data_IF_796853368169
#
_entry.id   IF_796853368169
#
_cell.length_a   1.000
_cell.length_b   1.000
_cell.length_c   1.000
_cell.angle_alpha   90.00
_cell.angle_beta   90.00
_cell.angle_gamma   90.00
#
_symmetry.space_group_name_H-M   'P 1'
#
loop_
_entity.id
_entity.type
_entity.pdbx_description
1 polymer ?
#
# COMPACT_ATOMS: atom_id res chain seq x y z
N UNK A 1 -26.69 16.21 -4.10
CA UNK A 1 -25.03 16.35 -4.38
C UNK A 1 -24.97 15.30 -5.27
N UNK A 2 -23.86 15.93 -6.43
CA UNK A 2 -23.61 14.73 -7.49
C UNK A 2 -22.54 13.86 -6.73
N UNK A 3 -22.98 12.66 -7.00
CA UNK A 3 -22.58 11.57 -6.85
C UNK A 3 -20.77 11.47 -6.92
N UNK A 4 -20.06 11.19 -6.23
CA UNK A 4 -18.50 11.05 -6.99
C UNK A 4 -17.98 9.53 -7.41
N UNK A 5 -17.52 9.83 -8.76
CA UNK A 5 -17.06 9.02 -9.50
C UNK A 5 -15.68 8.53 -9.53
N UNK A 6 -15.45 7.25 -8.97
CA UNK A 6 -14.64 6.56 -8.18
C UNK A 6 -13.78 5.47 -9.72
N UNK A 7 -12.69 5.76 -9.57
CA UNK A 7 -11.77 4.92 -10.21
C UNK A 7 -10.95 3.77 -9.69
N UNK A 8 -11.28 2.30 -9.53
CA UNK A 8 -10.79 1.50 -8.45
C UNK A 8 -9.50 0.81 -9.24
N UNK A 9 -8.72 1.16 -9.33
CA UNK A 9 -7.07 0.36 -9.23
C UNK A 9 -6.68 -0.98 -8.65
N UNK A 10 -6.73 -2.00 -9.08
CA UNK A 10 -7.49 -2.86 -8.83
C UNK A 10 -8.54 -3.59 -7.52
N UNK A 11 -9.59 -3.58 -8.27
CA UNK A 11 -10.73 -3.88 -7.78
C UNK A 11 -11.34 -5.16 -7.56
N UNK A 12 -10.46 -6.30 -7.85
CA UNK A 12 -10.29 -7.73 -7.33
C UNK A 12 -9.64 -8.30 -6.59
N UNK A 13 -8.74 -7.60 -5.95
CA UNK A 13 -7.86 -7.32 -4.97
C UNK A 13 -8.79 -7.33 -3.61
N UNK A 14 -8.24 -7.36 -2.55
CA UNK A 14 -8.63 -7.33 -0.63
C UNK A 14 -9.24 -5.82 -0.74
N UNK A 15 -7.93 -5.05 -1.52
CA UNK A 15 -8.69 -3.06 -0.85
C UNK A 15 -9.77 -2.73 -1.80
N UNK A 16 -9.34 -3.60 -3.13
CA UNK A 16 -10.25 -3.29 -4.41
C UNK A 16 -12.09 -3.55 -3.31
N UNK A 17 -12.04 -4.92 -3.28
CA UNK A 17 -13.51 -5.29 -2.53
C UNK A 17 -13.78 -4.74 -1.67
N UNK A 18 -13.05 -4.12 -0.47
CA UNK A 18 -13.28 -3.61 0.84
C UNK A 18 -14.01 -2.14 0.56
N UNK A 19 -13.49 -1.34 -0.59
CA UNK A 19 -13.83 -0.05 -0.88
C UNK A 19 -15.30 -0.48 -2.15
N UNK A 20 -15.39 -1.21 -2.74
CA UNK A 20 -16.88 -1.54 -3.21
C UNK A 20 -17.91 -2.39 -2.08
N UNK A 21 -17.10 -2.46 -1.13
CA UNK A 21 -18.06 -2.66 0.14
C UNK A 21 -18.64 -1.87 0.80
N UNK A 22 -17.65 -0.58 0.69
CA UNK A 22 -17.73 0.61 1.66
C UNK A 22 -18.90 1.81 0.68
N UNK A 23 -18.58 1.59 -0.58
CA UNK A 23 -19.38 2.70 -1.83
C UNK A 23 -20.96 1.49 -1.46
N UNK A 24 -20.90 0.41 -1.29
CA UNK A 24 -22.29 -0.33 -1.11
C UNK A 24 -23.25 0.36 -0.07
N UNK A 25 -22.20 0.49 1.02
CA UNK A 25 -22.72 1.26 1.97
C UNK A 25 -23.01 3.05 2.03
N UNK A 26 -22.80 4.04 0.73
CA UNK A 26 -23.34 5.10 0.67
C UNK A 26 -23.35 5.21 -0.89
N UNK A 27 -24.01 4.69 -1.48
CA UNK A 27 -24.23 4.75 -2.87
C UNK A 27 -24.43 6.15 -2.96
N UNK A 28 -25.65 6.55 -2.20
CA UNK A 28 -26.05 7.76 -2.54
C UNK A 28 -24.75 9.53 -2.58
N UNK A 29 -23.80 9.06 -2.33
CA UNK A 29 -22.72 9.65 -2.05
C UNK A 29 -21.45 9.22 -3.36
N UNK A 30 -21.22 7.85 -3.43
CA UNK A 30 -20.32 7.22 -4.68
C UNK A 30 -20.79 6.47 -5.74
N UNK A 31 -20.13 6.62 -6.72
CA UNK A 31 -20.30 5.47 -7.98
C UNK A 31 -19.14 5.03 -8.04
N UNK A 32 -18.53 3.68 -8.35
CA UNK A 32 -17.98 2.76 -8.98
C UNK A 32 -17.95 3.16 -10.36
N UNK A 33 -17.51 4.16 -10.83
CA UNK A 33 -17.22 5.10 -12.30
C UNK A 33 -16.45 3.99 -13.21
N UNK A 34 -15.17 3.00 -12.54
CA UNK A 34 -14.74 2.15 -13.31
C UNK A 34 -14.26 1.26 -12.57
N UNK A 35 -13.28 0.22 -12.77
CA UNK A 35 -13.01 -0.85 -12.04
C UNK A 35 -11.89 -1.41 -12.85
N UNK A 36 -10.93 -2.04 -12.45
CA UNK A 36 -9.47 -2.06 -12.83
C UNK A 36 -8.64 -3.44 -12.22
N UNK A 37 -8.85 -4.64 -13.28
CA UNK A 37 -7.98 -5.58 -12.47
C UNK A 37 -6.85 -5.98 -13.30
N UNK A 38 -6.06 -7.26 -13.19
CA UNK A 38 -5.28 -7.67 -13.59
C UNK A 38 -5.54 -8.76 -14.43
N UNK A 39 -6.05 -10.35 -14.16
CA UNK A 39 -6.25 -11.23 -14.90
C UNK A 39 -8.03 -11.74 -14.51
N UNK A 40 -8.13 -11.59 -13.42
CA UNK A 40 -9.59 -12.11 -12.98
C UNK A 40 -10.68 -11.89 -13.58
N UNK A 41 -11.05 -12.31 -14.52
CA UNK A 41 -12.31 -11.90 -15.40
C UNK A 41 -13.72 -12.59 -15.13
N UNK A 42 -13.38 -13.55 -14.12
CA UNK A 42 -14.91 -13.69 -13.27
C UNK A 42 -15.28 -13.12 -12.16
N UNK A 43 -14.50 -12.82 -11.33
CA UNK A 43 -14.83 -11.83 -10.23
C UNK A 43 -15.15 -10.39 -10.74
N UNK A 44 -14.30 -10.00 -11.96
CA UNK A 44 -14.70 -8.70 -12.66
C UNK A 44 -16.01 -8.31 -13.17
N UNK A 45 -16.70 -9.83 -13.34
CA UNK A 45 -17.83 -9.79 -14.23
C UNK A 45 -18.29 -9.65 -13.09
N UNK A 46 -18.73 -10.34 -12.42
CA UNK A 46 -19.52 -10.62 -10.52
C UNK A 46 -19.81 -8.95 -10.51
N UNK A 47 -18.57 -8.01 -10.22
CA UNK A 47 -18.64 -6.61 -9.99
C UNK A 47 -19.40 -5.96 -10.84
N UNK A 48 -19.07 -5.84 -12.18
CA UNK A 48 -19.54 -4.99 -12.90
C UNK A 48 -21.13 -5.26 -12.55
N UNK A 49 -21.69 -6.19 -12.65
CA UNK A 49 -23.46 -7.00 -13.33
C UNK A 49 -23.42 -6.37 -11.96
N UNK A 50 -23.22 -6.29 -10.41
CA UNK A 50 -23.79 -5.15 -9.45
C UNK A 50 -23.78 -3.84 -9.23
N UNK A 51 -22.71 -3.41 -9.71
CA UNK A 51 -21.60 -2.05 -9.60
C UNK A 51 -22.50 -1.42 -11.00
N UNK A 52 -22.23 -1.80 -12.21
CA UNK A 52 -22.94 -1.31 -13.36
C UNK A 52 -21.97 -0.15 -13.75
N UNK A 53 -20.51 -0.28 -13.43
CA UNK A 53 -19.63 0.69 -13.67
C UNK A 53 -19.49 0.89 -15.45
N UNK A 54 -19.14 2.31 -15.76
CA UNK A 54 -19.10 2.72 -17.23
C UNK A 54 -18.04 2.16 -18.23
N UNK A 55 -16.75 1.84 -16.93
CA UNK A 55 -15.29 1.21 -17.98
C UNK A 55 -15.06 0.01 -17.04
N UNK A 56 -14.63 -1.41 -17.30
CA UNK A 56 -14.04 -1.80 -16.86
C UNK A 56 -12.62 -2.29 -17.40
N UNK A 57 -11.16 -2.33 -17.04
CA UNK A 57 -10.29 -2.66 -17.83
C UNK A 57 -9.30 -3.95 -17.21
N UNK A 58 -8.80 -4.84 -17.76
CA UNK A 58 -8.26 -5.64 -17.32
C UNK A 58 -6.93 -5.49 -17.71
N UNK A 59 -5.54 -5.49 -16.88
CA UNK A 59 -4.36 -5.76 -18.07
C UNK A 59 -3.92 -6.92 -18.55
N UNK A 60 -4.19 -8.32 -18.66
CA UNK A 60 -4.25 -9.12 -19.16
C UNK A 60 -5.34 -9.00 -20.67
N UNK A 61 -5.18 -9.38 -21.90
CA UNK A 61 -6.00 -8.93 -22.92
C UNK A 61 -6.74 -10.52 -22.91
N UNK A 62 -6.21 -11.21 -22.82
CA UNK A 62 -7.06 -12.70 -23.05
C UNK A 62 -8.39 -12.82 -21.63
N UNK A 63 -8.31 -11.88 -20.72
CA UNK A 63 -8.62 -11.84 -19.64
C UNK A 63 -10.00 -10.63 -19.94
N UNK A 64 -9.69 -9.50 -20.22
CA UNK A 64 -10.56 -8.29 -21.16
C UNK A 64 -11.47 -8.91 -21.87
N UNK A 65 -11.21 -9.97 -22.98
CA UNK A 65 -12.00 -10.34 -24.21
C UNK A 65 -12.80 -11.06 -23.71
N UNK A 66 -12.79 -12.14 -22.42
CA UNK A 66 -13.19 -13.63 -21.69
C UNK A 66 -14.34 -12.08 -21.23
N UNK A 67 -14.05 -11.27 -20.19
CA UNK A 67 -15.02 -10.38 -19.48
C UNK A 67 -15.78 -9.76 -20.82
N UNK A 68 -15.24 -9.06 -21.88
CA UNK A 68 -16.50 -8.88 -22.62
C UNK A 68 -17.21 -9.84 -23.29
N UNK A 69 -16.70 -10.87 -23.32
CA UNK A 69 -17.85 -12.09 -24.10
C UNK A 69 -18.89 -11.66 -22.61
N UNK A 70 -18.56 -12.40 -21.45
CA UNK A 70 -19.26 -12.79 -20.43
C UNK A 70 -20.75 -11.30 -20.32
N UNK A 71 -19.95 -10.72 -20.31
CA UNK A 71 -21.04 -8.46 -19.67
C UNK A 71 -21.75 -8.81 -20.73
N UNK A 72 -21.34 -9.09 -22.24
CA UNK A 72 -22.39 -8.92 -23.12
C UNK A 72 -23.45 -10.14 -23.32
N UNK A 73 -23.25 -11.47 -22.19
CA UNK A 73 -24.16 -12.77 -22.77
C UNK A 73 -25.01 -11.73 -21.25
N UNK A 74 -24.78 -11.70 -20.28
CA UNK A 74 -25.52 -10.91 -19.01
C UNK A 74 -26.24 -9.60 -19.64
N UNK A 75 -26.11 -8.92 -20.38
CA UNK A 75 -26.76 -7.74 -20.97
C UNK A 75 -26.43 -6.13 -20.37
N UNK A 76 -25.08 -6.87 -19.38
CA UNK A 76 -24.51 -5.39 -18.83
C UNK A 76 -23.77 -4.50 -20.37
N UNK A 77 -24.14 -3.18 -19.77
CA UNK A 77 -23.63 -2.17 -20.85
C UNK A 77 -22.27 -1.79 -20.75
N UNK A 78 -21.60 -1.62 -19.20
CA UNK A 78 -20.34 -1.65 -19.34
C UNK A 78 -18.72 -1.84 -20.30
N UNK A 79 -18.38 -1.06 -20.69
CA UNK A 79 -17.17 -1.05 -21.75
C UNK A 79 -16.22 -1.46 -21.32
N UNK A 80 -15.44 -2.67 -21.92
CA UNK A 80 -14.42 -3.29 -21.64
C UNK A 80 -13.47 -2.71 -22.39
N UNK A 81 -12.29 -2.20 -21.30
CA UNK A 81 -10.92 -2.30 -22.44
C UNK A 81 -9.65 -3.19 -21.98
N UNK A 82 -8.48 -2.85 -22.30
CA UNK A 82 -7.53 -3.65 -21.93
C UNK A 82 -6.40 -2.81 -22.13
N UNK A 83 -5.34 -3.11 -21.39
CA UNK A 83 -3.65 -3.10 -21.17
C UNK A 83 -3.30 -2.04 -20.50
N UNK A 84 -2.25 -1.80 -19.98
CA UNK A 84 -1.72 -0.80 -19.46
C UNK A 84 -2.02 0.77 -19.75
N UNK A 85 -2.04 1.09 -20.99
CA UNK A 85 -2.21 2.50 -21.32
C UNK A 85 -4.04 2.70 -21.26
N UNK A 86 -4.73 1.78 -20.94
CA UNK A 86 -6.07 2.38 -20.85
C UNK A 86 -6.43 2.31 -19.32
N UNK A 87 -5.82 1.59 -18.96
CA UNK A 87 -5.59 1.96 -17.11
C UNK A 87 -4.79 3.36 -16.95
N UNK A 88 -4.14 3.42 -17.27
CA UNK A 88 -3.52 4.99 -17.16
C UNK A 88 -4.29 6.01 -17.38
N UNK A 89 -5.36 5.53 -18.57
CA UNK A 89 -6.36 6.71 -19.33
C UNK A 89 -7.28 7.16 -18.44
N UNK A 90 -7.85 5.86 -17.81
CA UNK A 90 -8.90 5.75 -16.58
C UNK A 90 -8.62 6.32 -15.36
N UNK A 91 -7.33 6.10 -14.67
CA UNK A 91 -6.93 6.73 -13.45
C UNK A 91 -6.78 8.16 -14.08
N UNK A 92 -6.32 8.64 -15.13
CA UNK A 92 -6.69 10.20 -15.55
C UNK A 92 -7.95 10.67 -15.96
N UNK A 93 -9.13 10.20 -16.03
CA UNK A 93 -10.08 10.12 -17.10
C UNK A 93 -11.38 11.68 -16.15
N UNK A 94 -11.43 12.97 -17.48
CA UNK A 94 -12.18 13.65 -16.87
C UNK A 94 -12.66 13.59 -15.89
N UNK A 95 -13.92 12.97 -15.91
CA UNK A 95 -15.18 12.44 -14.96
C UNK A 95 -14.82 11.52 -13.93
N UNK A 96 -13.65 11.14 -13.50
CA UNK A 96 -13.07 10.62 -12.34
C UNK A 96 -12.67 11.49 -11.48
N UNK A 97 -13.48 11.78 -9.57
CA UNK A 97 -13.37 12.64 -8.87
C UNK A 97 -11.75 11.93 -7.73
N UNK A 98 -11.72 11.11 -7.63
CA UNK A 98 -11.17 10.14 -6.86
C UNK A 98 -11.09 9.13 -7.61
N UNK A 99 -9.73 8.47 -7.05
CA UNK A 99 -9.18 7.24 -7.52
C UNK A 99 -8.46 6.24 -6.16
N UNK A 100 -8.69 5.30 -6.09
CA UNK A 100 -8.35 4.54 -5.37
C UNK A 100 -7.18 3.49 -6.22
N UNK A 101 -5.99 4.01 -5.56
CA UNK A 101 -4.55 3.20 -6.36
C UNK A 101 -4.06 1.88 -5.33
N UNK A 102 -4.85 0.74 -5.86
CA UNK A 102 -4.45 -0.71 -4.65
C UNK A 102 -3.82 -1.69 -5.68
N UNK A 103 -3.52 -1.80 -7.13
CA UNK A 103 -2.66 -2.57 -7.86
C UNK A 103 -1.52 -2.85 -6.77
N UNK A 104 -0.95 -4.32 -6.76
CA UNK A 104 -0.10 -4.83 -5.75
C UNK A 104 1.48 -4.23 -6.39
N UNK A 105 2.23 -3.90 -5.98
CA UNK A 105 3.59 -3.78 -6.72
C UNK A 105 4.04 -2.92 -7.79
N UNK A 106 5.19 -2.90 -7.83
CA UNK A 106 5.70 -1.46 -9.07
C UNK A 106 4.67 -1.03 -10.33
N UNK A 107 4.04 -2.26 -10.56
CA UNK A 107 2.43 -2.19 -11.65
C UNK A 107 1.60 -1.11 -11.39
N UNK A 108 1.53 -0.95 -10.02
CA UNK A 108 0.49 0.56 -10.05
C UNK A 108 1.11 2.23 -9.93
N UNK A 109 2.50 1.69 -10.28
CA UNK A 109 3.00 3.19 -10.53
C UNK A 109 2.84 4.65 -11.17
N UNK A 110 2.36 3.26 -12.75
CA UNK A 110 2.12 4.19 -13.84
C UNK A 110 0.59 4.88 -14.21
N UNK A 111 -0.34 3.76 -13.43
CA UNK A 111 -1.84 4.29 -13.85
C UNK A 111 -1.49 5.76 -12.15
N UNK A 112 -0.59 5.01 -10.99
CA UNK A 112 -1.25 6.17 -10.61
C UNK A 112 -0.50 7.45 -10.24
N UNK A 113 0.50 7.65 -10.98
CA UNK A 113 1.19 9.11 -11.51
C UNK A 113 0.16 9.37 -12.70
N UNK A 114 -0.50 8.79 -13.40
CA UNK A 114 -1.44 9.61 -14.37
C UNK A 114 -2.48 10.07 -13.22
N UNK A 115 -3.05 9.26 -12.74
CA UNK A 115 -3.90 10.48 -11.67
C UNK A 115 -3.44 11.50 -10.99
N UNK A 116 -2.12 11.38 -10.60
CA UNK A 116 -1.85 12.18 -9.91
C UNK A 116 -1.31 13.36 -10.54
N UNK A 117 -1.12 13.61 -12.39
CA UNK A 117 -0.79 14.31 -13.24
C UNK A 117 -1.99 14.87 -13.64
N UNK A 118 -3.37 14.07 -13.68
CA UNK A 118 -4.57 14.92 -13.97
C UNK A 118 -4.93 15.70 -12.80
N UNK A 119 -4.51 15.67 -11.40
CA UNK A 119 -4.53 16.36 -10.30
C UNK A 119 -6.01 15.74 -9.68
N UNK A 120 -5.78 14.28 -9.86
CA UNK A 120 -6.76 13.82 -9.01
C UNK A 120 -6.44 13.67 -7.30
N UNK A 121 -8.13 13.50 -6.87
CA UNK A 121 -7.85 13.24 -5.45
C UNK A 121 -7.35 11.22 -5.61
N UNK A 122 -6.09 11.17 -5.22
CA UNK A 122 -5.41 9.46 -5.13
C UNK A 122 -5.58 9.09 -3.67
N UNK A 123 -6.42 7.99 -3.33
CA UNK A 123 -6.55 7.18 -2.35
C UNK A 123 -4.80 5.89 -2.10
N UNK A 124 -4.19 6.51 -2.00
CA UNK A 124 -2.88 5.61 -2.41
C UNK A 124 -3.17 4.64 -0.91
N UNK A 125 -2.84 3.13 -1.22
CA UNK A 125 -3.13 1.95 -0.81
C UNK A 125 -2.11 1.08 -1.41
N UNK A 126 -1.30 1.06 -2.40
CA UNK A 126 0.09 0.69 -3.21
C UNK A 126 0.73 2.04 -2.57
N UNK A 127 1.77 1.00 -1.40
CA UNK A 127 3.08 1.88 -0.76
C UNK A 127 4.62 1.80 -1.94
N UNK A 128 4.14 0.30 -2.45
CA UNK A 128 5.41 0.20 -3.78
C UNK A 128 5.52 0.99 -4.32
N UNK A 129 4.86 1.66 -5.02
CA UNK A 129 4.83 3.32 -5.84
C UNK A 129 5.12 4.27 -5.22
N UNK A 130 5.09 4.55 -4.13
CA UNK A 130 5.85 5.59 -3.62
C UNK A 130 7.18 5.51 -2.87
N UNK A 131 7.40 4.09 -2.70
CA UNK A 131 8.46 3.43 -2.15
C UNK A 131 9.73 3.31 -3.40
N UNK A 132 9.37 3.29 -4.60
CA UNK A 132 10.07 3.29 -5.49
C UNK A 132 10.25 4.22 -6.55
N UNK A 133 9.39 5.37 -6.59
CA UNK A 133 9.20 6.74 -7.19
C UNK A 133 9.46 7.67 -6.13
N UNK A 134 9.74 7.63 -4.92
CA UNK A 134 9.83 8.75 -4.12
C UNK A 134 9.79 10.39 -4.23
N UNK A 135 10.50 10.70 -4.26
CA UNK A 135 10.65 12.41 -4.72
C UNK A 135 10.03 12.45 -5.75
N UNK A 136 10.16 11.92 -6.84
CA UNK A 136 9.59 11.85 -8.02
C UNK A 136 8.37 12.10 -8.14
N UNK A 137 7.65 11.36 -7.26
CA UNK A 137 5.99 11.14 -7.05
C UNK A 137 5.49 12.34 -5.97
N UNK A 138 6.04 12.69 -5.30
CA UNK A 138 6.00 13.75 -4.38
C UNK A 138 5.99 15.42 -4.61
N UNK A 139 6.73 15.39 -5.68
CA UNK A 139 6.91 16.51 -6.22
C UNK A 139 6.03 16.79 -7.56
N UNK A 140 5.62 15.61 -8.16
CA UNK A 140 4.26 15.63 -9.01
C UNK A 140 3.16 16.01 -8.34
N UNK A 141 2.70 15.25 -7.55
CA UNK A 141 1.36 15.56 -6.38
C UNK A 141 1.58 17.19 -6.01
N UNK A 142 2.69 17.74 -5.89
CA UNK A 142 2.86 19.30 -5.58
C UNK A 142 2.35 20.19 -6.89
N UNK A 143 3.21 19.62 -8.09
CA UNK A 143 3.34 20.12 -9.27
C UNK A 143 2.15 20.25 -9.94
N UNK A 144 1.21 18.99 -9.90
CA UNK A 144 0.09 18.74 -10.71
C UNK A 144 -1.31 19.42 -9.83
N UNK A 145 -1.02 19.58 -8.38
CA UNK A 145 -2.11 20.12 -7.43
C UNK A 145 -3.06 18.64 -6.85
N UNK A 146 -2.02 17.63 -7.45
CA UNK A 146 -3.23 16.05 -6.90
C UNK A 146 -3.55 16.14 -5.32
N UNK A 147 -4.30 15.72 -4.44
CA UNK A 147 -4.64 15.20 -3.26
C UNK A 147 -4.32 13.79 -3.23
N UNK A 148 -2.89 13.68 -1.89
CA UNK A 148 -2.68 12.54 -2.00
C UNK A 148 -3.20 12.05 -0.18
N UNK A 149 -4.10 10.75 -0.84
CA UNK A 149 -4.52 10.40 1.01
C UNK A 149 -4.14 8.93 1.29
N UNK A 150 -3.26 9.14 2.45
CA UNK A 150 -2.99 7.49 2.86
C UNK A 150 -4.09 7.21 3.13
N UNK A 151 -3.91 5.67 2.45
CA UNK A 151 -5.02 4.44 2.80
C UNK A 151 -4.79 3.27 3.65
N UNK A 152 -3.40 3.10 3.52
CA UNK A 152 -2.65 2.04 4.74
C UNK A 152 -2.50 2.56 6.00
N UNK A 153 -2.78 1.46 6.86
CA UNK A 153 -3.69 1.39 7.92
C UNK A 153 -3.16 2.28 8.51
N UNK A 154 -1.87 2.31 8.90
CA UNK A 154 -0.52 2.85 9.89
C UNK A 154 -0.07 4.12 9.39
N UNK A 155 -0.63 4.66 7.95
CA UNK A 155 -0.33 6.27 7.59
C UNK A 155 -1.65 6.48 7.74
N UNK A 156 -2.63 6.22 7.72
CA UNK A 156 -4.42 6.87 7.89
C UNK A 156 -4.32 7.42 9.01
N UNK A 157 -4.28 5.94 9.85
CA UNK A 157 -3.65 6.31 11.68
C UNK A 157 -2.71 7.42 11.85
N UNK A 158 -1.56 7.48 11.22
CA UNK A 158 -0.83 8.72 11.56
C UNK A 158 -1.89 9.72 10.74
N UNK A 159 -2.03 10.14 9.53
CA UNK A 159 -2.51 11.21 9.03
C UNK A 159 -3.92 11.14 9.86
N UNK A 160 -4.42 10.81 10.15
CA UNK A 160 -5.73 11.05 11.02
C UNK A 160 -5.32 11.59 12.66
N UNK A 161 -3.73 11.53 13.40
CA UNK A 161 -3.47 11.33 14.25
C UNK A 161 -2.66 12.84 14.22
N UNK A 162 -2.67 13.64 12.90
CA UNK A 162 -2.20 14.60 12.61
C UNK A 162 -2.48 16.05 12.66
N UNK A 163 -2.15 17.36 13.16
CA UNK A 163 -2.81 18.53 13.00
C UNK A 163 -3.31 18.97 11.80
N UNK A 164 -4.19 19.66 11.63
CA UNK A 164 -5.16 19.83 10.47
C UNK A 164 -4.25 20.49 9.27
N UNK A 165 -2.97 21.19 10.26
CA UNK A 165 -2.22 22.15 9.05
C UNK A 165 -1.29 21.41 8.04
N UNK A 166 -0.53 19.96 9.08
CA UNK A 166 0.07 18.75 8.57
C UNK A 166 -0.93 18.03 7.09
N UNK A 167 -1.84 17.68 7.65
CA UNK A 167 -2.90 17.59 7.19
C UNK A 167 -3.16 17.41 5.70
N UNK A 168 -2.65 18.66 5.35
CA UNK A 168 -3.40 19.67 3.76
C UNK A 168 -2.08 19.91 3.37
N UNK A 169 -0.81 19.50 3.72
CA UNK A 169 0.46 19.82 3.17
C UNK A 169 0.94 17.96 3.22
N UNK A 170 0.44 16.97 2.83
CA UNK A 170 1.18 15.49 2.26
C UNK A 170 2.39 16.09 1.72
N UNK A 171 3.40 14.91 1.86
CA UNK A 171 4.22 15.61 1.18
C UNK A 171 5.60 16.53 1.29
N UNK A 172 4.95 17.20 2.23
CA UNK A 172 5.88 18.32 2.94
C UNK A 172 5.39 19.14 4.31
N UNK A 173 4.62 18.00 5.34
CA UNK A 173 4.90 18.70 6.55
C UNK A 173 5.37 19.53 7.00
N UNK A 174 5.67 20.65 7.84
CA UNK A 174 6.27 21.16 8.52
C UNK A 174 6.06 20.41 10.50
N UNK A 175 6.80 19.43 10.38
CA UNK A 175 6.06 18.30 11.19
C UNK A 175 6.86 19.23 12.53
N UNK A 176 8.21 19.38 13.01
CA UNK A 176 8.81 20.52 13.76
C UNK A 176 7.97 21.48 14.34
N UNK A 177 7.99 22.87 13.59
CA UNK A 177 6.97 23.62 13.72
C UNK A 177 5.30 23.40 13.98
N UNK A 178 5.31 22.15 13.85
CA UNK A 178 3.45 22.01 14.34
C UNK A 178 3.83 21.47 15.76
N UNK A 179 4.60 20.94 15.93
CA UNK A 179 5.34 20.24 17.27
C UNK A 179 5.10 19.09 17.63
N UNK A 180 4.87 18.56 16.11
CA UNK A 180 5.50 16.79 16.36
C UNK A 180 6.75 16.71 16.69
N UNK A 181 6.46 15.77 17.53
CA UNK A 181 8.24 15.12 17.97
C UNK A 181 8.72 13.74 17.11
N UNK A 182 7.71 12.46 17.19
CA UNK A 182 7.84 11.37 16.78
C UNK A 182 6.65 11.21 16.01
N UNK A 183 6.94 10.30 14.20
CA UNK A 183 6.14 9.02 14.01
C UNK A 183 6.10 7.92 14.88
N UNK A 184 5.21 7.64 15.63
CA UNK A 184 5.19 5.77 15.74
C UNK A 184 4.26 4.97 14.88
N UNK A 185 5.07 4.27 14.60
CA UNK A 185 4.90 3.17 13.24
C UNK A 185 4.58 2.07 13.95
N UNK A 186 3.48 1.51 14.12
CA UNK A 186 3.15 0.40 15.04
C UNK A 186 3.14 -0.85 13.81
N UNK A 187 3.71 -1.90 14.22
CA UNK A 187 3.31 -3.46 13.36
C UNK A 187 3.22 -4.65 14.20
N UNK A 188 2.52 -5.44 13.68
CA UNK A 188 1.68 -7.07 14.18
C UNK A 188 3.03 -7.72 14.70
N UNK A 189 4.53 -7.74 13.99
CA UNK A 189 5.72 -8.55 13.99
C UNK A 189 5.26 -9.73 13.63
N UNK A 190 4.41 -9.83 13.00
CA UNK A 190 4.04 -11.14 11.96
C UNK A 190 3.79 -12.36 12.72
N UNK A 191 3.77 -13.28 12.13
CA UNK A 191 3.13 -14.92 13.16
C UNK A 191 4.91 -15.47 13.47
N UNK A 192 5.76 -14.73 13.19
CA UNK A 192 7.00 -15.79 13.88
C UNK A 192 7.73 -14.73 15.04
N UNK A 193 6.91 -13.40 15.75
CA UNK A 193 7.28 -12.74 16.38
C UNK A 193 8.08 -13.93 18.14
N UNK A 194 7.41 -14.54 18.19
CA UNK A 194 7.95 -15.63 19.34
C UNK A 194 8.38 -16.91 18.73
N UNK A 195 8.61 -17.37 17.40
CA UNK A 195 9.32 -18.35 17.36
C UNK A 195 10.89 -18.32 17.31
N UNK A 196 11.57 -19.29 17.85
CA UNK A 196 12.97 -19.36 18.28
C UNK A 196 13.63 -19.18 16.91
N UNK A 197 14.80 -18.34 16.40
CA UNK A 197 15.33 -18.26 15.57
C UNK A 197 16.23 -19.44 14.87
N UNK A 198 16.66 -20.32 15.83
CA UNK A 198 17.18 -21.78 15.40
C UNK A 198 16.13 -22.27 14.28
N UNK A 199 14.63 -21.86 14.46
CA UNK A 199 13.87 -22.66 13.28
C UNK A 199 13.36 -22.52 12.47
N UNK A 200 13.78 -20.62 11.78
CA UNK A 200 13.88 -19.78 10.76
C UNK A 200 14.04 -20.67 9.36
N UNK A 201 15.05 -21.26 9.86
CA UNK A 201 15.47 -22.25 8.42
C UNK A 201 14.05 -23.13 8.16
N UNK A 202 12.97 -23.97 8.89
CA UNK A 202 12.04 -24.50 8.53
C UNK A 202 10.75 -23.86 7.99
N UNK A 203 10.69 -22.79 8.32
CA UNK A 203 9.36 -21.74 7.86
C UNK A 203 8.96 -22.23 6.75
N UNK A 204 7.76 -22.75 6.38
CA UNK A 204 6.62 -22.52 5.17
C UNK A 204 6.16 -21.86 4.84
N UNK A 205 6.12 -21.60 2.90
CA UNK A 205 4.75 -20.65 2.59
C UNK A 205 3.87 -20.55 3.44
N UNK A 206 3.14 -21.54 3.40
CA UNK A 206 2.05 -21.51 4.50
C UNK A 206 1.56 -21.08 6.41
N UNK A 207 2.74 -21.21 6.66
CA UNK A 207 2.58 -20.44 8.03
C UNK A 207 3.49 -19.20 7.62
N UNK A 208 3.82 -18.42 6.93
CA UNK A 208 3.89 -17.65 6.77
C UNK A 208 2.71 -16.37 5.67
N UNK A 209 2.14 -17.18 5.15
CA UNK A 209 0.44 -16.53 4.93
C UNK A 209 -0.34 -16.18 5.99
N UNK A 210 0.13 -17.02 7.10
CA UNK A 210 -1.01 -17.20 8.05
C UNK A 210 -0.86 -16.17 9.45
N UNK A 211 -1.03 -14.68 8.68
CA UNK A 211 -1.36 -13.92 9.37
C UNK A 211 -2.24 -14.05 10.40
N UNK A 212 -1.55 -13.25 11.90
CA UNK A 212 -2.17 -13.37 13.03
C UNK A 212 -3.71 -12.63 13.10
N UNK A 213 -3.72 -11.41 12.89
CA UNK A 213 -4.15 -10.11 13.14
C UNK A 213 -5.38 -10.13 11.50
N UNK A 214 -4.65 -10.23 10.28
CA UNK A 214 -5.45 -9.90 8.97
C UNK A 214 -5.38 -10.52 8.14
N UNK A 215 -6.73 -10.30 7.27
CA UNK A 215 -6.55 -11.50 5.92
C UNK A 215 -5.60 -10.46 4.89
N UNK A 216 -5.08 -11.16 4.43
CA UNK A 216 -3.82 -10.21 3.11
C UNK A 216 -3.69 -11.34 1.91
N UNK A 217 -3.15 -10.71 1.01
CA UNK A 217 -3.33 -11.62 -0.38
C UNK A 217 -1.39 -11.69 0.02
N UNK A 218 -1.01 -12.55 -0.46
CA UNK A 218 0.15 -13.83 -0.08
C UNK A 218 1.43 -12.95 0.11
N UNK A 219 1.42 -12.14 -0.74
CA UNK A 219 3.04 -11.40 -0.81
C UNK A 219 2.99 -10.44 0.65
N UNK A 220 1.98 -9.95 1.05
CA UNK A 220 1.88 -8.79 1.50
C UNK A 220 2.18 -9.69 3.07
N UNK A 221 1.22 -10.82 3.24
CA UNK A 221 1.50 -11.94 4.57
C UNK A 221 2.19 -12.11 4.78
N UNK A 222 3.88 -12.53 3.93
CA UNK A 222 5.03 -12.47 3.59
C UNK A 222 5.73 -11.43 4.15
N UNK A 223 5.46 -10.31 3.41
CA UNK A 223 6.70 -9.03 3.86
C UNK A 223 5.87 -8.59 5.55
N UNK A 224 5.14 -9.53 5.62
CA UNK A 224 4.56 -8.90 7.24
C UNK A 224 5.54 -9.70 8.30
N UNK A 225 5.59 -11.11 7.75
CA UNK A 225 6.11 -12.50 8.45
C UNK A 225 7.81 -11.81 8.42
N UNK A 226 8.38 -11.04 7.38
CA UNK A 226 10.06 -10.71 7.45
C UNK A 226 10.04 -9.47 8.03
N UNK A 227 8.98 -8.64 8.00
CA UNK A 227 8.82 -7.41 8.44
C UNK A 227 9.46 -6.13 7.64
N UNK A 228 9.61 -6.40 6.31
CA UNK A 228 9.58 -6.03 5.48
C UNK A 228 8.42 -4.87 4.71
N UNK A 229 7.10 -5.86 5.01
CA UNK A 229 6.13 -4.88 4.96
C UNK A 229 6.57 -3.28 5.72
N UNK A 230 6.77 -3.69 7.15
CA UNK A 230 6.99 -2.54 7.87
C UNK A 230 7.86 -1.25 7.42
N UNK A 231 9.03 -2.31 7.03
CA UNK A 231 10.21 -1.26 6.27
C UNK A 231 10.01 -0.61 4.89
N UNK A 232 9.03 -1.41 3.93
CA UNK A 232 8.08 -0.45 2.94
C UNK A 232 7.89 0.80 3.88
N UNK A 233 6.84 0.50 4.77
CA UNK A 233 5.78 1.33 5.28
C UNK A 233 6.69 2.55 6.19
N UNK A 234 7.85 2.19 6.42
CA UNK A 234 8.60 3.59 7.02
C UNK A 234 9.23 4.23 5.92
N UNK A 235 9.57 4.05 5.04
CA UNK A 235 9.96 4.58 3.80
C UNK A 235 8.91 5.59 3.19
N UNK A 236 7.34 4.78 3.50
CA UNK A 236 6.45 5.35 2.79
C UNK A 236 5.65 6.80 3.71
N UNK A 237 5.96 6.30 5.09
CA UNK A 237 5.63 7.79 5.57
C UNK A 237 6.75 8.63 5.88
N UNK A 238 8.10 8.54 5.74
CA UNK A 238 9.12 9.20 5.37
C UNK A 238 8.68 10.35 3.83
N UNK A 239 8.36 9.93 3.20
CA UNK A 239 7.50 10.71 1.79
C UNK A 239 6.69 10.86 2.53
N UNK A 240 5.18 10.38 3.00
CA UNK A 240 4.22 10.97 2.98
C UNK A 240 3.95 12.24 3.73
N UNK A 241 4.78 12.10 5.02
CA UNK A 241 4.93 13.22 6.31
C UNK A 241 6.27 13.92 6.40
N UNK A 242 6.94 13.49 4.90
CA UNK A 242 8.01 14.79 5.13
C UNK A 242 9.24 14.36 6.59
N UNK A 243 9.15 13.05 6.94
CA UNK A 243 9.70 13.04 7.98
C UNK A 243 11.20 12.51 8.14
N UNK A 244 12.21 13.70 8.99
CA UNK A 244 13.56 12.65 9.34
C UNK A 244 13.64 11.80 9.53
N UNK A 245 14.44 10.79 10.13
CA UNK A 245 15.17 9.22 10.43
C UNK A 245 15.01 9.84 11.80
N UNK A 246 15.57 10.55 12.56
CA UNK A 246 14.74 11.04 13.46
C UNK A 246 13.82 11.46 14.34
N UNK A 247 12.68 11.56 13.28
CA UNK A 247 11.46 11.77 13.66
C UNK A 247 10.68 10.65 13.30
N UNK A 248 11.29 9.16 13.25
CA UNK A 248 10.18 7.91 13.58
C UNK A 248 10.68 6.88 13.86
N UNK A 249 9.66 6.13 15.07
CA UNK A 249 9.94 5.37 15.87
C UNK A 249 8.99 4.06 15.36
N UNK A 250 9.75 2.84 15.07
CA UNK A 250 8.98 1.42 15.00
C UNK A 250 8.78 0.84 15.89
N UNK A 251 7.55 0.55 16.77
CA UNK A 251 7.42 -0.26 17.51
C UNK A 251 6.30 -1.63 17.27
N UNK A 252 6.60 -2.70 17.93
CA UNK A 252 5.63 -4.29 17.54
C UNK A 252 4.66 -3.88 18.88
N UNK A 253 3.47 -3.56 17.98
CA UNK A 253 1.81 -3.82 18.96
C UNK A 253 1.12 -4.92 18.53
N UNK A 254 1.44 -6.13 19.37
CA UNK A 254 0.96 -7.78 18.51
C UNK A 254 -0.50 -7.75 18.51
N UNK A 255 -1.23 -6.56 19.10
CA UNK A 255 -2.94 -6.97 18.83
C UNK A 255 -3.52 -5.72 18.05
N UNK A 256 -3.07 -5.24 16.80
CA UNK A 256 -3.20 -4.39 15.72
C UNK A 256 -4.30 -3.29 15.75
N UNK A 257 -4.21 -3.10 17.41
CA UNK A 257 -5.83 -2.58 17.72
C UNK A 257 -4.96 -0.63 17.79
N UNK A 258 -4.22 -0.63 17.87
CA UNK A 258 -3.20 0.75 18.20
C UNK A 258 -2.71 0.91 16.45
N UNK A 259 -3.45 1.68 15.22
CA UNK A 259 -2.85 1.41 14.38
C UNK A 259 -1.37 2.55 13.82
N UNK A 260 -1.64 3.18 14.31
CA UNK A 260 -0.31 4.06 14.85
C UNK A 260 0.08 5.12 15.65
N UNK A 261 0.83 6.19 16.05
CA UNK A 261 0.77 7.50 16.37
C UNK A 261 1.54 8.01 16.41
N UNK A 262 0.97 9.29 16.88
CA UNK A 262 2.01 11.00 17.07
C UNK A 262 2.44 10.71 18.52
N UNK A 263 3.61 11.55 18.76
CA UNK A 263 4.26 12.26 19.68
C UNK A 263 4.10 13.67 19.42
N UNK A 264 3.92 14.37 20.50
CA UNK A 264 4.07 15.57 20.39
C UNK A 264 5.00 15.98 21.46
N UNK A 265 5.68 17.70 21.04
CA UNK A 265 6.46 17.90 21.95
C UNK A 265 6.49 18.40 23.26
N UNK A 266 4.95 18.27 24.00
CA UNK A 266 5.01 18.47 25.78
C UNK A 266 3.92 17.11 26.26
N UNK A 267 4.99 16.09 25.48
CA UNK A 267 4.77 15.12 26.02
C UNK A 267 3.48 14.01 25.76
N UNK A 268 2.85 14.80 24.50
CA UNK A 268 1.47 14.07 24.54
C UNK A 268 1.49 13.11 23.37
N UNK A 269 0.98 12.03 23.24
CA UNK A 269 0.77 11.11 22.11
C UNK A 269 -0.96 11.15 21.66
N UNK A 270 -0.71 11.21 20.04
CA UNK A 270 -1.82 11.01 19.73
C UNK A 270 -2.27 9.86 18.95
N UNK A 271 -3.10 8.85 19.08
CA UNK A 271 -3.14 7.49 18.69
C UNK A 271 -4.46 7.53 17.74
N UNK A 272 -4.77 6.72 16.62
CA UNK A 272 -5.61 5.97 16.21
C UNK A 272 -5.75 4.75 16.17
N UNK A 273 -7.11 4.31 16.78
CA UNK A 273 -7.43 3.23 16.98
C UNK A 273 -8.31 2.08 16.39
N UNK A 274 -8.83 0.92 15.77
CA UNK A 274 -10.21 0.38 15.17
C UNK A 274 -9.63 -0.87 15.74
N UNK A 275 -10.73 -1.76 15.43
CA UNK A 275 -10.87 -3.36 14.71
C UNK A 275 -9.87 -3.35 13.38
N UNK A 276 -8.94 -4.68 13.62
CA UNK A 276 -8.05 -3.85 12.48
C UNK A 276 -9.11 -5.32 10.93
N UNK A 277 -9.58 -3.49 10.21
CA UNK A 277 -10.50 -3.74 9.36
C UNK A 277 -10.07 -2.41 8.11
N UNK A 278 -10.06 -2.64 6.80
CA UNK A 278 -9.37 -1.77 5.98
C UNK A 278 -9.99 -0.97 5.55
N UNK A 279 -11.78 -1.01 5.79
CA UNK A 279 -12.90 -0.47 5.44
C UNK A 279 -12.57 0.69 6.58
N UNK A 280 -12.43 0.93 7.52
CA UNK A 280 -12.17 2.09 8.17
C UNK A 280 -11.28 3.39 7.18
N UNK A 281 -9.77 2.82 6.80
CA UNK A 281 -9.07 4.13 6.63
C UNK A 281 -9.76 4.52 5.16
N UNK A 282 -10.36 2.98 4.42
CA UNK A 282 -10.73 3.53 3.16
C UNK A 282 -11.84 4.67 3.10
N UNK A 283 -13.00 4.16 4.15
CA UNK A 283 -14.00 5.06 4.70
C UNK A 283 -13.60 6.84 4.90
N UNK A 284 -12.37 6.62 5.63
CA UNK A 284 -12.04 7.75 6.03
C UNK A 284 -10.98 8.55 4.81
N UNK A 285 -10.76 8.20 3.78
CA UNK A 285 -9.45 8.47 2.65
C UNK A 285 -10.77 8.94 1.84
N UNK A 286 -11.97 8.35 1.43
CA UNK A 286 -13.22 8.75 0.49
C UNK A 286 -13.67 9.49 1.18
N UNK A 287 -13.83 10.02 2.61
CA UNK A 287 -14.86 11.00 2.44
C UNK A 287 -14.18 12.27 3.95
N UNK A 288 -12.61 11.92 3.96
CA UNK A 288 -12.16 13.08 4.34
C UNK A 288 -12.32 14.68 3.72
N UNK A 289 -12.65 15.72 3.97
CA UNK A 289 -11.72 15.70 5.74
C UNK A 289 -13.72 15.16 6.57
N UNK A 290 -14.70 14.94 6.28
CA UNK A 290 -15.43 14.45 7.30
C UNK A 290 -15.73 12.90 7.32
N UNK A 291 -16.41 12.04 7.78
CA UNK A 291 -17.04 10.75 7.71
C UNK A 291 -17.92 10.22 7.14
N UNK A 292 -17.80 8.96 6.63
CA UNK A 292 -18.79 8.29 6.33
C UNK A 292 -18.89 6.49 6.73
N UNK A 293 -20.28 5.50 7.03
CA UNK A 293 -20.03 4.59 7.17
C UNK A 293 -19.02 3.78 6.70
N UNK A 294 -18.49 2.96 7.31
CA UNK A 294 -17.77 2.13 6.75
C UNK A 294 -17.97 0.14 6.92
N UNK A 295 -19.05 0.18 7.42
CA UNK A 295 -19.76 -1.26 8.12
C UNK A 295 -18.57 -2.00 8.90
N UNK A 296 -17.93 -1.59 9.43
CA UNK A 296 -17.27 -1.83 10.50
C UNK A 296 -17.43 -1.80 12.05
N UNK A 297 -18.05 -2.97 12.93
CA UNK A 297 -17.91 -2.61 14.56
C UNK A 297 -17.78 -1.65 14.83
N UNK A 298 -18.24 -0.85 15.96
CA UNK A 298 -17.38 -0.38 16.66
C UNK A 298 -16.16 -1.23 17.52
N UNK A 299 -15.45 -0.48 18.06
CA UNK A 299 -14.45 -1.43 18.78
C UNK A 299 -14.77 -1.52 20.12
N UNK A 300 -14.52 -2.97 20.97
CA UNK A 300 -15.54 -3.08 21.87
C UNK A 300 -14.24 -3.09 23.02
N UNK A 301 -13.98 -2.01 23.83
CA UNK A 301 -12.78 -2.20 25.06
C UNK A 301 -12.86 -3.16 25.79
N UNK A 302 -13.99 -3.41 25.71
CA UNK A 302 -14.18 -4.41 27.30
C UNK A 302 -13.93 -6.09 26.55
N UNK A 303 -13.76 -6.20 25.44
CA UNK A 303 -13.53 -7.30 24.48
C UNK A 303 -11.57 -7.25 24.71
N UNK A 304 -10.96 -6.44 25.16
CA UNK A 304 -9.61 -6.44 25.09
C UNK A 304 -8.90 -7.07 25.86
N UNK A 305 -7.95 -7.81 25.96
CA UNK A 305 -7.28 -8.56 27.18
C UNK A 305 -5.95 -7.72 27.69
N UNK A 306 -5.56 -6.69 26.52
CA UNK A 306 -4.71 -6.12 26.95
C UNK A 306 -3.88 -5.46 25.53
N UNK A 307 -3.52 -4.13 25.75
CA UNK A 307 -2.28 -3.64 24.45
C UNK A 307 -0.46 -3.34 25.26
N UNK A 308 -0.21 -4.52 24.05
CA UNK A 308 1.43 -4.82 24.63
C UNK A 308 2.11 -3.81 23.11
N UNK A 309 3.46 -3.71 23.34
CA UNK A 309 4.41 -2.62 22.69
C UNK A 309 5.74 -3.29 22.87
N UNK A 310 6.52 -3.91 22.17
CA UNK A 310 7.62 -4.04 22.17
C UNK A 310 8.82 -3.43 20.90
N UNK A 311 9.71 -3.29 21.47
CA UNK A 311 11.17 -3.19 20.15
C UNK A 311 11.06 -3.83 19.27
N UNK A 312 11.50 -3.75 18.01
CA UNK A 312 11.74 -4.75 17.12
C UNK A 312 13.14 -5.35 17.36
N UNK A 313 13.50 -6.24 16.64
CA UNK A 313 15.07 -6.73 16.90
C UNK A 313 14.83 -7.05 15.79
N UNK A 314 16.53 -6.72 15.17
CA UNK A 314 16.91 -6.29 13.89
C UNK A 314 17.62 -7.68 13.69
N UNK A 315 18.23 -8.62 14.57
CA UNK A 315 18.68 -9.64 14.31
C UNK A 315 17.50 -10.89 13.88
N UNK A 316 16.10 -10.65 14.28
CA UNK A 316 14.97 -11.58 13.81
C UNK A 316 14.35 -11.01 12.25
N UNK A 317 14.30 -9.55 12.31
CA UNK A 317 13.74 -8.90 11.18
C UNK A 317 15.26 -7.83 10.64
N UNK A 318 15.74 -8.95 9.73
CA UNK A 318 17.02 -7.95 8.76
C UNK A 318 16.41 -7.46 8.09
N UNK A 319 15.46 -7.47 7.62
CA UNK A 319 14.36 -6.54 6.13
C UNK A 319 14.04 -5.02 6.61
N UNK A 320 13.61 -5.19 7.68
CA UNK A 320 13.35 -3.66 8.34
C UNK A 320 14.47 -2.71 8.45
N UNK A 321 15.64 -4.08 8.68
CA UNK A 321 16.93 -3.17 9.06
C UNK A 321 17.26 -2.75 7.64
N UNK A 322 17.37 -3.14 6.76
CA UNK A 322 17.77 -3.24 5.29
C UNK A 322 16.74 -2.23 4.69
N UNK A 323 15.72 -1.69 4.81
CA UNK A 323 14.81 -0.68 3.89
C UNK A 323 15.06 0.55 4.95
N UNK A 324 15.38 0.37 6.42
CA UNK A 324 15.68 2.05 7.07
C UNK A 324 17.36 1.99 6.23
N UNK A 325 18.13 1.38 6.37
CA UNK A 325 19.76 1.52 5.44
C UNK A 325 19.67 2.06 3.72
N UNK A 326 18.35 1.54 3.32
CA UNK A 326 17.82 1.58 1.95
C UNK A 326 17.98 2.97 1.42
N UNK A 327 17.06 3.65 2.43
CA UNK A 327 16.57 4.88 2.59
C UNK A 327 17.70 6.01 2.90
N UNK A 328 18.64 5.86 3.73
CA UNK A 328 19.22 6.55 3.60
C UNK A 328 20.10 6.54 2.94
N UNK A 329 20.85 5.47 2.29
CA UNK A 329 21.17 5.09 0.84
C UNK A 329 20.74 6.12 -0.55
N UNK A 330 19.54 6.35 -0.61
CA UNK A 330 18.97 6.83 -1.77
C UNK A 330 18.40 6.05 -2.55
N UNK A 331 17.48 6.48 -3.39
CA UNK A 331 16.39 6.28 -4.13
C UNK A 331 16.55 5.16 -5.01
N UNK A 332 17.85 4.77 -5.40
CA UNK A 332 18.11 4.19 -6.32
C UNK A 332 18.39 2.54 -5.53
N UNK A 333 18.36 2.32 -4.02
CA UNK A 333 18.64 1.29 -2.99
C UNK A 333 16.90 0.53 -2.28
N UNK A 334 16.14 1.72 -2.93
CA UNK A 334 14.91 1.28 -2.30
C UNK A 334 14.30 0.90 -3.13
N UNK A 335 14.46 1.65 -3.93
CA UNK A 335 14.36 1.06 -5.61
C UNK A 335 14.10 -0.39 -6.09
N UNK A 336 15.82 -0.99 -5.72
CA UNK A 336 16.43 -2.12 -5.83
C UNK A 336 16.24 -3.08 -5.09
N UNK A 337 15.73 -2.42 -3.40
CA UNK A 337 15.37 -3.21 -2.46
C UNK A 337 13.94 -3.90 -2.79
N UNK A 338 13.38 -3.29 -3.12
CA UNK A 338 11.64 -3.37 -3.30
C UNK A 338 11.44 -4.31 -4.52
N UNK A 339 12.08 -3.95 -5.87
CA UNK A 339 12.17 -5.34 -6.67
C UNK A 339 12.75 -6.71 -6.35
N UNK A 340 13.55 -6.42 -5.58
CA UNK A 340 14.35 -7.55 -5.05
C UNK A 340 13.68 -8.47 -3.66
N UNK A 341 12.72 -7.61 -3.30
CA UNK A 341 11.77 -8.51 -2.50
C UNK A 341 10.59 -8.87 -3.42
N UNK A 342 9.70 -8.15 -4.31
CA UNK A 342 9.15 -8.63 -4.75
C UNK A 342 9.62 -10.03 -5.58
N UNK A 343 10.59 -10.52 -6.12
CA UNK A 343 11.30 -11.57 -6.77
C UNK A 343 11.46 -12.45 -5.54
N UNK A 344 12.13 -12.33 -4.38
CA UNK A 344 12.30 -13.03 -3.35
C UNK A 344 11.26 -13.88 -2.64
N UNK A 345 10.49 -12.88 -1.60
CA UNK A 345 9.07 -13.63 -2.10
C UNK A 345 8.14 -14.12 -2.67
N UNK A 346 8.25 -14.38 -3.92
CA UNK A 346 7.48 -14.97 -5.32
C UNK A 346 8.60 -16.15 -4.95
N UNK A 347 9.30 -15.82 -5.21
CA UNK A 347 10.29 -17.62 -5.12
C UNK A 347 10.08 -18.40 -3.39
N UNK A 348 9.94 -17.64 -2.48
CA UNK A 348 9.68 -18.33 -1.42
C UNK A 348 8.30 -19.01 -1.49
N UNK A 349 7.20 -18.00 -2.33
CA UNK A 349 5.76 -18.82 -2.14
C UNK A 349 5.80 -19.92 -3.25
N UNK A 350 6.83 -19.72 -4.26
CA UNK A 350 6.43 -21.39 -4.86
C UNK A 350 8.00 -22.15 -4.55
N UNK A 351 8.22 -21.98 -3.10
CA UNK A 351 9.34 -23.20 -2.71
C UNK A 351 10.58 -23.09 -3.11
N UNK A 352 11.35 -22.15 -3.78
CA UNK A 352 12.42 -22.13 -4.61
C UNK A 352 13.31 -21.70 -3.95
N UNK A 353 13.24 -20.83 -2.67
CA UNK A 353 14.56 -20.35 -1.35
C UNK A 353 13.68 -20.14 -0.34
N UNK A 354 14.70 -20.41 1.02
CA UNK A 354 13.61 -20.61 1.77
C UNK A 354 13.73 -19.16 2.61
N UNK A 355 12.62 -19.31 3.96
CA UNK A 355 12.69 -18.05 4.21
C UNK A 355 13.39 -16.81 4.64
N UNK A 356 14.37 -17.58 4.95
CA UNK A 356 15.44 -16.96 6.01
C UNK A 356 16.77 -16.31 4.18
N UNK A 357 16.27 -16.50 3.35
CA UNK A 357 17.36 -16.54 2.01
C UNK A 357 16.86 -15.01 1.33
N UNK A 358 15.28 -14.51 1.77
CA UNK A 358 14.61 -13.35 1.10
C UNK A 358 15.26 -12.27 1.82
N UNK A 359 15.96 -12.10 2.83
CA UNK A 359 17.01 -11.38 3.53
C UNK A 359 17.57 -10.70 2.85
N UNK A 360 18.86 -12.19 2.87
CA UNK A 360 20.35 -12.55 2.35
C UNK A 360 20.22 -11.99 0.43
N UNK A 361 19.42 -12.04 0.43
CA UNK A 361 18.67 -12.02 -1.73
C UNK A 361 19.03 -10.53 -1.40
N UNK A 362 17.90 -9.86 -0.92
CA UNK A 362 17.84 -8.91 -1.17
C UNK A 362 18.77 -7.87 -0.46
N UNK A 363 19.48 -7.73 0.69
CA UNK A 363 21.01 -7.47 0.77
C UNK A 363 21.56 -7.50 -0.28
N UNK A 364 22.20 -8.61 -0.95
CA UNK A 364 22.73 -8.93 -1.66
C UNK A 364 22.56 -7.97 -3.10
N UNK A 365 21.19 -8.01 -3.09
CA UNK A 365 20.99 -7.01 -4.84
C UNK A 365 21.24 -5.32 -4.52
N UNK A 366 20.80 -5.11 -3.31
CA UNK A 366 21.12 -3.65 -2.58
C UNK A 366 22.58 -3.40 -2.71
N UNK A 367 23.64 -4.26 -2.08
CA UNK A 367 24.87 -4.14 -1.76
C UNK A 367 25.40 -4.03 -3.27
N UNK A 368 25.00 -4.61 -4.57
CA UNK A 368 25.75 -5.21 -5.89
C UNK A 368 25.07 -3.38 -6.85
N UNK A 369 23.91 -3.18 -6.72
CA UNK A 369 23.07 -2.58 -7.28
C UNK A 369 24.24 -1.01 -7.76
N UNK A 370 24.71 -0.54 -8.69
CA UNK A 370 25.16 0.69 -8.86
C UNK A 370 24.46 1.67 -7.88
N UNK A 371 24.89 2.76 -7.45
CA UNK A 371 24.55 4.21 -6.79
C UNK A 371 24.62 5.00 -7.88
N UNK A 372 23.40 5.33 -8.03
CA UNK A 372 22.97 6.46 -9.60
C UNK A 372 21.94 6.98 -8.52
N UNK A 373 22.09 8.40 -9.49
CA UNK A 373 20.92 9.49 -9.22
C UNK A 373 20.16 9.15 -9.43
N UNK A 374 18.43 9.06 -9.29
CA UNK A 374 17.31 8.79 -9.86
C UNK A 374 16.99 10.40 -10.32
N UNK A 375 15.94 10.70 -11.26
CA UNK A 375 16.06 11.65 -11.73
C UNK A 375 14.76 11.56 -12.68
N UNK A 376 14.00 10.69 -13.28
CA UNK A 376 12.56 10.37 -14.20
C UNK A 376 12.39 9.16 -13.02
N UNK A 377 11.10 8.59 -13.59
CA UNK A 377 10.55 7.80 -14.09
C UNK A 377 11.25 6.47 -14.80
N UNK A 378 11.68 6.62 -15.83
CA UNK A 378 12.91 6.02 -16.38
C UNK A 378 13.54 5.19 -15.96
N UNK A 379 14.49 6.11 -15.20
CA UNK A 379 15.90 5.91 -14.12
C UNK A 379 15.04 4.88 -13.20
N UNK A 380 13.97 4.88 -12.59
CA UNK A 380 13.31 4.13 -11.55
C UNK A 380 12.95 2.56 -12.25
N UNK A 381 12.54 2.67 -13.60
CA UNK A 381 12.30 1.65 -14.14
C UNK A 381 13.29 1.01 -14.45
N UNK A 382 14.80 1.36 -15.15
CA UNK A 382 15.55 0.90 -15.32
C UNK A 382 16.59 0.05 -14.30
N UNK A 383 16.33 0.95 -13.11
CA UNK A 383 17.16 0.09 -11.32
C UNK A 383 15.88 -1.12 -11.36
N UNK A 384 14.56 -0.62 -11.14
CA UNK A 384 13.58 -1.95 -10.77
C UNK A 384 13.90 -3.21 -11.95
N UNK A 385 13.77 -2.96 -13.47
CA UNK A 385 14.45 -4.17 -14.30
C UNK A 385 15.81 -4.50 -13.65
N UNK A 386 16.92 -3.86 -13.19
CA UNK A 386 18.25 -4.43 -13.26
C UNK A 386 18.24 -5.60 -12.02
N UNK A 387 17.74 -4.85 -10.74
CA UNK A 387 17.81 -5.08 -9.49
C UNK A 387 16.54 -6.80 -9.52
N UNK A 388 15.72 -7.02 -10.32
CA UNK A 388 14.95 -7.79 -10.76
C UNK A 388 16.13 -9.29 -11.29
N UNK A 389 17.01 -8.40 -12.56
CA UNK A 389 17.77 -9.23 -13.42
C UNK A 389 18.66 -10.11 -12.41
N UNK A 390 19.15 -9.25 -11.38
CA UNK A 390 19.89 -9.51 -10.21
C UNK A 390 19.74 -10.22 -8.85
N UNK A 391 18.71 -10.31 -8.28
CA UNK A 391 17.75 -11.36 -7.48
C UNK A 391 17.45 -12.28 -7.89
N UNK A 392 16.98 -12.35 -9.78
CA UNK A 392 17.05 -13.42 -9.79
C UNK A 392 18.23 -14.68 -10.54
N UNK A 393 19.73 -14.38 -10.49
CA UNK A 393 20.97 -14.61 -10.36
C UNK A 393 20.86 -15.37 -9.12
N UNK A 394 20.37 -15.36 -8.02
CA UNK A 394 20.75 -15.43 -7.02
C UNK A 394 19.55 -16.80 -5.99
N UNK A 395 18.79 -16.73 -7.05
CA UNK A 395 17.59 -17.73 -6.71
C UNK A 395 18.31 -19.70 -7.36
#
# INVERSE_FOLDING_TARGET
>A
MKKQNLVILGSTGSIGTSTLSVIEHNSEKYRAFALVGGHNADLMAEQCVKFQPEFAALDDESAAKKLHEKLTALGCKTQVLSGQKAICELAAHPEADQIMAAIVGAAGLLPTLSAVQAGKRVLLANKESLVTCGQIFIDAVKKYGAQLLPVDSEHNAIFQSLPPQAQQKIGFCPLSELGVSKIVLTGSGGPFRYTDLSEFDGITPEQAVAHPNWSMGKKISVDSATMMNKGLEYIEARWLFNAGADDMEVIIHPQSIIHSMVRYVDGSVIAQMGNPDMRTPIAETMAYPNRIVSAVAPLDFYQLNGLTFLQPDFSRYPNLKLAIDAFAAGQYATTAMNAANEVTVEAFLNRQIKFTDIAKVNATVVEKIQPQIISCVDDVLDVDRQARELAESFL
#
